data_IF_385685931691
#
_entry.id   IF_385685931691
#
_cell.length_a   1.000
_cell.length_b   1.000
_cell.length_c   1.000
_cell.angle_alpha   90.00
_cell.angle_beta   90.00
_cell.angle_gamma   90.00
#
_symmetry.space_group_name_H-M   'P 1'
#
loop_
_entity.id
_entity.type
_entity.pdbx_description
1 polymer ?
#
# COMPACT_ATOMS: atom_id res chain seq x y z
N UNK A 1 6.23 -10.39 25.91
CA UNK A 1 6.35 -10.83 24.54
C UNK A 1 6.74 -11.73 23.93
N UNK A 2 6.65 -12.44 22.98
CA UNK A 2 6.81 -13.55 22.45
C UNK A 2 8.53 -13.67 21.68
N UNK A 3 9.66 -14.41 22.07
CA UNK A 3 10.47 -14.61 21.54
C UNK A 3 10.22 -15.28 19.87
N UNK A 4 11.38 -14.59 19.08
CA UNK A 4 11.02 -14.83 17.42
C UNK A 4 10.94 -16.54 17.28
N UNK A 5 11.45 -17.75 17.96
CA UNK A 5 11.58 -18.76 17.50
C UNK A 5 10.24 -19.24 18.01
N UNK A 6 9.78 -19.13 18.73
CA UNK A 6 8.01 -19.16 19.38
C UNK A 6 6.93 -18.35 18.11
N UNK A 7 7.09 -17.74 17.15
CA UNK A 7 6.66 -16.83 16.27
C UNK A 7 6.85 -17.85 14.93
N UNK A 8 7.72 -18.25 14.59
CA UNK A 8 8.02 -19.54 13.29
C UNK A 8 7.67 -20.84 13.69
N UNK A 9 6.55 -20.59 12.76
CA UNK A 9 5.91 -22.11 12.61
C UNK A 9 6.39 -22.37 11.06
N UNK A 10 7.58 -23.63 11.54
CA UNK A 10 8.33 -24.26 10.62
C UNK A 10 7.29 -24.96 9.63
N UNK A 11 6.48 -25.62 10.31
CA UNK A 11 5.65 -26.66 9.64
C UNK A 11 4.57 -26.06 8.73
N UNK A 12 4.19 -25.11 9.59
CA UNK A 12 2.95 -24.77 8.57
C UNK A 12 3.05 -23.02 8.22
N UNK A 13 4.57 -22.81 7.73
CA UNK A 13 5.20 -20.95 6.91
C UNK A 13 4.44 -20.83 6.00
N UNK A 14 3.39 -19.75 5.94
CA UNK A 14 3.02 -19.68 4.76
C UNK A 14 3.82 -19.19 3.55
N UNK A 15 4.64 -18.81 3.80
CA UNK A 15 5.86 -18.18 2.77
C UNK A 15 5.87 -18.74 1.41
N UNK A 16 5.76 -20.23 1.78
CA UNK A 16 6.34 -20.79 0.37
C UNK A 16 5.03 -20.99 -0.36
N UNK A 17 3.73 -21.48 0.10
CA UNK A 17 2.83 -21.28 -0.87
C UNK A 17 2.10 -19.63 -1.01
N UNK A 18 2.41 -18.91 -0.55
CA UNK A 18 2.41 -17.35 -0.76
C UNK A 18 3.35 -17.07 -1.80
N UNK A 19 4.28 -17.59 -2.23
CA UNK A 19 6.07 -17.23 -2.97
C UNK A 19 5.69 -18.07 -4.47
N UNK A 20 4.49 -18.84 -4.16
CA UNK A 20 4.32 -20.01 -5.49
C UNK A 20 3.15 -19.27 -6.05
N UNK A 21 2.33 -18.79 -5.40
CA UNK A 21 0.98 -17.81 -5.49
C UNK A 21 1.27 -16.48 -6.21
N UNK A 22 2.27 -15.76 -6.03
CA UNK A 22 2.79 -14.44 -6.10
C UNK A 22 3.30 -14.61 -7.48
N UNK A 23 4.44 -15.64 -7.87
CA UNK A 23 5.34 -15.69 -8.96
C UNK A 23 4.85 -16.74 -9.53
N UNK A 24 3.13 -17.22 -9.83
CA UNK A 24 2.99 -18.41 -11.12
C UNK A 24 1.72 -17.31 -11.67
N UNK A 25 1.71 -15.63 -10.93
CA UNK A 25 0.96 -14.96 -11.87
C UNK A 25 1.17 -14.49 -13.08
N UNK A 26 0.73 -13.88 -13.83
CA UNK A 26 1.01 -12.80 -14.90
C UNK A 26 1.81 -11.49 -14.90
N UNK A 27 1.51 -11.02 -13.48
CA UNK A 27 1.92 -9.95 -12.79
C UNK A 27 3.41 -9.82 -12.97
N UNK A 28 4.21 -8.95 -13.02
CA UNK A 28 5.60 -8.74 -12.75
C UNK A 28 5.49 -8.69 -10.99
N UNK A 29 6.46 -9.61 -10.44
CA UNK A 29 6.34 -9.68 -9.19
C UNK A 29 8.53 -9.17 -8.56
N UNK A 30 8.21 -8.50 -8.10
CA UNK A 30 9.87 -8.51 -7.45
C UNK A 30 9.61 -8.64 -5.81
N UNK A 31 10.02 -9.63 -5.72
CA UNK A 31 10.57 -10.34 -4.20
C UNK A 31 11.79 -9.13 -3.77
N UNK A 32 11.27 -8.66 -2.68
CA UNK A 32 13.09 -8.18 -2.03
C UNK A 32 13.38 -8.64 -0.66
N UNK A 33 14.92 -9.12 -0.48
CA UNK A 33 15.14 -9.75 0.63
C UNK A 33 15.36 -8.37 1.88
N UNK A 34 15.63 -9.17 2.90
CA UNK A 34 15.16 -8.40 4.31
C UNK A 34 16.26 -8.87 5.13
N UNK A 35 16.96 -8.21 6.14
CA UNK A 35 17.81 -8.64 7.17
C UNK A 35 16.91 -8.22 8.11
N UNK A 36 15.79 -7.48 8.43
CA UNK A 36 14.68 -7.32 9.54
C UNK A 36 13.77 -7.92 9.51
N UNK A 37 13.60 -8.89 8.89
CA UNK A 37 12.49 -9.38 9.27
C UNK A 37 11.87 -10.58 10.65
N UNK A 38 13.23 -11.13 11.47
CA UNK A 38 13.05 -11.66 13.04
C UNK A 38 12.42 -10.49 13.82
N UNK A 39 13.18 -8.99 13.35
CA UNK A 39 12.90 -7.71 14.43
C UNK A 39 11.46 -7.45 14.01
N UNK A 40 10.68 -7.62 12.95
CA UNK A 40 9.63 -7.20 12.08
C UNK A 40 8.88 -7.97 13.11
N UNK A 41 8.56 -9.30 13.07
CA UNK A 41 7.90 -10.03 13.46
C UNK A 41 7.81 -10.14 15.03
N UNK A 42 8.87 -10.05 15.69
CA UNK A 42 8.93 -9.85 17.13
C UNK A 42 7.92 -8.20 17.57
N UNK A 43 7.96 -7.27 16.77
CA UNK A 43 7.56 -6.11 17.04
C UNK A 43 6.19 -6.52 17.17
N UNK A 44 5.49 -7.04 16.14
CA UNK A 44 4.38 -7.26 15.62
C UNK A 44 3.25 -7.99 16.28
N UNK A 45 3.99 -9.29 17.17
CA UNK A 45 3.97 -10.83 17.70
C UNK A 45 2.84 -11.41 17.08
N UNK A 46 3.00 -11.04 15.42
CA UNK A 46 2.28 -12.18 14.17
C UNK A 46 2.88 -13.25 13.93
N UNK A 47 2.31 -14.51 13.76
CA UNK A 47 3.34 -15.70 13.24
C UNK A 47 3.30 -15.88 11.87
N UNK A 48 4.42 -16.76 11.46
CA UNK A 48 4.43 -17.24 10.11
C UNK A 48 3.67 -18.01 9.21
N UNK A 49 2.37 -18.58 10.52
CA UNK A 49 1.49 -19.37 9.95
C UNK A 49 0.19 -18.27 9.38
N UNK A 50 0.44 -16.80 9.80
CA UNK A 50 -0.20 -15.75 8.62
C UNK A 50 0.79 -15.91 7.24
N UNK A 51 -0.79 -15.33 6.25
CA UNK A 51 0.82 -14.49 5.25
C UNK A 51 1.24 -13.08 5.64
N UNK A 52 0.57 -12.52 6.78
CA UNK A 52 1.03 -11.09 7.45
C UNK A 52 2.57 -11.70 8.19
N UNK A 53 2.17 -12.96 8.90
CA UNK A 53 3.24 -12.43 9.55
C UNK A 53 4.71 -13.36 8.83
N UNK A 54 4.11 -14.27 7.75
CA UNK A 54 5.31 -14.79 6.29
C UNK A 54 6.00 -13.82 5.92
N UNK A 55 5.09 -12.44 5.30
CA UNK A 55 5.83 -11.72 4.66
C UNK A 55 6.58 -10.72 5.72
N UNK A 56 6.20 -10.35 6.92
CA UNK A 56 7.26 -9.75 7.84
C UNK A 56 8.63 -10.50 7.98
N UNK A 57 8.55 -11.86 7.76
CA UNK A 57 9.41 -12.53 8.13
C UNK A 57 10.45 -12.17 6.81
N UNK A 58 10.20 -13.02 5.66
CA UNK A 58 10.67 -13.67 4.42
C UNK A 58 11.09 -12.86 3.37
N UNK A 59 10.39 -11.48 3.46
CA UNK A 59 10.66 -10.42 2.76
C UNK A 59 10.73 -8.82 3.08
N UNK A 60 11.73 -8.42 2.53
CA UNK A 60 11.37 -6.66 2.86
C UNK A 60 10.38 -5.88 2.13
N UNK A 61 9.65 -6.72 1.03
CA UNK A 61 8.58 -6.06 0.49
C UNK A 61 8.15 -6.59 -0.66
N UNK A 62 6.93 -6.64 -1.26
CA UNK A 62 7.23 -7.12 -2.63
C UNK A 62 6.59 -6.05 -3.62
N UNK A 63 7.38 -6.14 -4.86
CA UNK A 63 7.23 -4.82 -5.49
C UNK A 63 6.40 -5.48 -6.99
N UNK A 64 5.06 -5.09 -7.32
CA UNK A 64 4.22 -5.05 -8.29
C UNK A 64 3.75 -4.67 -9.44
N UNK A 65 3.64 -5.10 -10.52
CA UNK A 65 3.68 -4.11 -11.89
C UNK A 65 4.08 -3.20 -11.87
N UNK A 66 5.79 -3.13 -12.72
CA UNK A 66 6.40 -2.28 -12.77
C UNK A 66 7.16 -1.36 -11.64
N UNK A 67 6.79 -1.60 -10.13
CA UNK A 67 6.91 -1.23 -9.49
C UNK A 67 5.63 0.21 -8.98
N UNK A 68 4.98 -0.22 -9.62
CA UNK A 68 3.37 0.68 -9.15
C UNK A 68 2.71 0.41 -8.08
N UNK A 69 2.73 -1.04 -7.27
CA UNK A 69 2.08 -1.19 -6.10
C UNK A 69 3.34 -2.13 -4.76
N UNK A 70 3.29 -1.60 -4.60
CA UNK A 70 3.91 -1.90 -3.08
C UNK A 70 4.07 -2.24 -2.11
N UNK A 71 3.83 -3.49 -1.40
CA UNK A 71 3.30 -4.79 -0.57
C UNK A 71 4.41 -4.26 0.77
N UNK A 72 4.43 -3.83 2.30
CA UNK A 72 5.18 -3.96 3.07
C UNK A 72 5.52 -5.51 3.19
N UNK A 73 6.83 -5.42 4.33
CA UNK A 73 7.18 -7.14 4.61
C UNK A 73 8.12 -6.81 5.76
N UNK A 74 9.32 -7.20 6.20
CA UNK A 74 10.20 -6.79 7.18
C UNK A 74 10.74 -5.77 6.42
N UNK A 75 10.57 -4.83 5.66
CA UNK A 75 11.33 -3.54 5.31
C UNK A 75 12.92 -4.00 4.25
N UNK A 76 13.34 -2.97 3.26
CA UNK A 76 14.19 -2.86 2.42
C UNK A 76 14.54 -1.32 2.61
N UNK A 77 15.28 -0.83 3.91
CA UNK A 77 16.06 0.34 3.57
C UNK A 77 16.81 1.01 2.51
N UNK A 78 17.40 -0.07 1.92
CA UNK A 78 18.50 0.31 0.35
C UNK A 78 17.80 1.11 -0.50
N UNK A 79 16.20 0.63 -0.77
CA UNK A 79 15.62 1.11 -1.66
C UNK A 79 14.08 1.99 -0.76
N UNK A 80 14.16 2.18 0.65
CA UNK A 80 13.55 3.03 0.55
C UNK A 80 12.01 2.33 1.57
N UNK A 81 11.92 1.03 1.22
CA UNK A 81 10.54 0.96 1.33
C UNK A 81 10.63 0.09 2.67
N UNK A 82 9.60 0.72 3.74
CA UNK A 82 9.36 0.35 5.31
C UNK A 82 9.33 -1.23 5.80
N UNK A 83 9.65 -1.35 6.87
CA UNK A 83 8.73 -2.65 7.30
C UNK A 83 7.43 -2.15 7.82
N UNK A 84 6.52 -3.30 7.92
CA UNK A 84 5.20 -3.34 8.77
C UNK A 84 5.06 -2.87 9.59
N UNK A 85 6.20 -3.24 10.53
CA UNK A 85 6.36 -2.58 11.98
C UNK A 85 6.46 -0.79 11.79
N UNK A 86 7.69 -0.27 11.15
CA UNK A 86 7.89 0.48 10.86
C UNK A 86 7.00 1.32 10.67
N UNK A 87 5.88 0.84 9.13
CA UNK A 87 4.49 1.59 8.49
C UNK A 87 3.33 2.13 9.30
N UNK A 88 3.26 0.74 10.29
CA UNK A 88 2.43 1.12 11.52
C UNK A 88 3.01 1.25 13.03
N UNK A 89 4.29 1.99 13.23
CA UNK A 89 4.41 2.96 14.26
C UNK A 89 4.51 1.20 15.55
N UNK A 90 5.09 0.80 15.54
CA UNK A 90 5.48 -0.31 16.00
C UNK A 90 7.21 -0.39 16.98
N UNK A 91 7.21 0.88 16.51
CA UNK A 91 9.17 1.03 16.47
C UNK A 91 9.49 1.33 18.01
N UNK A 92 8.47 1.08 18.86
CA UNK A 92 8.89 1.13 20.58
C UNK A 92 8.16 -0.12 21.46
N UNK A 93 7.87 -1.08 20.21
CA UNK A 93 7.76 -2.38 20.61
C UNK A 93 5.91 -2.82 20.21
N UNK A 94 5.69 -3.93 21.04
CA UNK A 94 4.69 -4.47 20.67
C UNK A 94 3.50 -3.38 21.09
N UNK A 95 2.21 -3.12 20.43
CA UNK A 95 1.15 -2.56 21.49
C UNK A 95 -0.47 -3.37 20.89
N UNK A 96 -1.44 -2.74 21.36
CA UNK A 96 -2.58 -3.08 20.93
C UNK A 96 -2.38 -2.88 19.49
N UNK A 97 -3.71 -3.85 19.06
CA UNK A 97 -4.17 -4.32 17.50
C UNK A 97 -4.56 -2.85 17.06
N UNK A 98 -4.32 -2.20 16.02
CA UNK A 98 -4.74 -0.92 15.62
C UNK A 98 -5.83 -1.22 14.86
N UNK A 99 -6.62 0.03 15.11
CA UNK A 99 -7.96 0.06 14.05
C UNK A 99 -7.86 0.05 12.88
N UNK A 100 -5.97 0.40 12.35
CA UNK A 100 -5.89 0.00 10.47
C UNK A 100 -4.76 -0.35 10.57
N UNK A 101 -4.57 -1.44 9.97
CA UNK A 101 -2.96 -2.04 9.95
C UNK A 101 -2.51 -1.86 8.12
N UNK A 102 -1.56 -0.39 7.84
CA UNK A 102 -0.76 -0.13 6.62
C UNK A 102 0.18 -1.89 6.04
N UNK A 103 -0.42 -1.87 5.04
CA UNK A 103 0.26 -3.20 4.30
C UNK A 103 0.56 -2.75 2.79
N UNK A 104 0.14 -1.52 2.11
CA UNK A 104 1.16 -1.49 1.24
C UNK A 104 0.80 0.14 0.48
N UNK A 105 1.62 0.46 -0.46
CA UNK A 105 1.12 1.71 -0.94
C UNK A 105 1.21 1.10 -3.01
N UNK A 106 0.21 2.45 -3.64
CA UNK A 106 0.46 2.56 -5.09
C UNK A 106 1.52 3.90 -5.83
N UNK A 107 2.07 4.20 -6.49
CA UNK A 107 2.91 5.06 -6.97
C UNK A 107 1.74 6.24 -6.77
N UNK A 108 0.90 6.17 -6.98
CA UNK A 108 0.27 7.75 -7.06
C UNK A 108 -0.33 8.01 -5.43
N UNK A 109 0.21 7.34 -4.29
CA UNK A 109 0.26 7.79 -2.98
C UNK A 109 -1.27 7.17 -2.35
N UNK A 110 -2.17 6.34 -3.14
CA UNK A 110 -2.85 4.88 -2.87
C UNK A 110 -2.11 4.33 -1.36
N UNK A 111 -3.09 3.97 -0.39
CA UNK A 111 -2.93 3.30 0.88
C UNK A 111 -3.44 1.99 0.55
N UNK A 112 -3.28 0.77 1.11
CA UNK A 112 -3.67 -0.25 1.32
C UNK A 112 -3.55 -0.01 2.68
N UNK A 113 -4.78 -0.43 3.73
CA UNK A 113 -4.74 -0.67 4.66
C UNK A 113 -5.78 -2.12 5.61
N UNK A 114 -5.67 -3.03 5.93
CA UNK A 114 -6.24 -4.03 6.98
C UNK A 114 -7.37 -3.41 7.74
N UNK A 115 -8.14 -3.39 7.93
CA UNK A 115 -9.27 -2.95 9.14
C UNK A 115 -8.58 -3.84 10.46
N UNK A 116 -8.58 -3.77 11.37
CA UNK A 116 -8.27 -3.65 12.66
C UNK A 116 -9.80 -4.66 13.50
N UNK A 117 -9.65 -5.14 14.43
CA UNK A 117 -11.05 -5.71 14.84
C UNK A 117 -11.92 -4.56 15.26
N UNK A 118 -11.84 -3.60 15.30
CA UNK A 118 -12.71 -1.95 16.02
C UNK A 118 -12.10 -1.22 14.94
N UNK A 119 -12.65 -0.92 13.48
CA UNK A 119 -11.84 0.01 12.05
C UNK A 119 -12.93 1.28 13.09
N UNK A 120 -12.39 2.28 12.32
CA UNK A 120 -12.53 3.55 12.91
C UNK A 120 -13.75 4.13 11.81
N UNK A 121 -14.92 4.97 12.36
CA UNK A 121 -16.67 5.11 12.44
C UNK A 121 -16.52 5.09 10.83
N UNK A 122 -15.55 6.13 10.37
CA UNK A 122 -15.28 6.84 8.71
C UNK A 122 -15.29 5.67 7.91
N UNK A 123 -14.75 4.16 7.84
CA UNK A 123 -13.99 3.35 7.53
C UNK A 123 -14.79 2.48 7.10
N UNK A 124 -15.02 2.11 5.93
CA UNK A 124 -15.58 1.25 5.16
C UNK A 124 -15.38 -0.13 5.30
N UNK A 125 -15.85 -1.55 4.74
CA UNK A 125 -15.40 -2.83 5.01
C UNK A 125 -15.41 -3.44 6.20
N UNK A 126 -15.45 -4.61 6.94
CA UNK A 126 -15.37 -5.42 7.69
C UNK A 126 -14.26 -5.94 8.54
N UNK A 127 -13.97 -6.06 9.92
CA UNK A 127 -12.63 -6.37 10.32
C UNK A 127 -11.97 -7.53 10.05
N UNK A 128 -10.59 -7.17 9.55
CA UNK A 128 -9.86 -8.23 8.50
C UNK A 128 -9.99 -7.70 6.89
N UNK A 129 -10.64 -7.13 6.61
CA UNK A 129 -10.55 -6.98 5.14
C UNK A 129 -10.04 -5.43 4.49
N UNK A 130 -9.21 -5.82 3.62
CA UNK A 130 -8.27 -4.37 2.60
C UNK A 130 -9.14 -3.47 2.52
N UNK A 131 -8.60 -2.29 2.80
CA UNK A 131 -9.63 -1.56 2.40
C UNK A 131 -8.36 -0.29 1.47
N UNK A 132 -8.84 0.16 0.53
CA UNK A 132 -8.16 1.24 -0.79
C UNK A 132 -8.03 2.05 -0.47
N UNK A 133 -7.28 3.74 0.22
CA UNK A 133 -7.55 4.63 0.16
C UNK A 133 -7.15 5.44 -1.36
N UNK A 134 -8.06 5.92 -2.18
CA UNK A 134 -8.17 5.68 -3.59
C UNK A 134 -7.63 7.24 -3.59
N UNK A 135 -6.66 7.86 -4.09
CA UNK A 135 -6.14 8.95 -4.61
C UNK A 135 -6.99 9.68 -5.50
N UNK A 136 -7.43 9.30 -5.97
CA UNK A 136 -8.73 9.79 -7.48
C UNK A 136 -10.04 10.14 -6.81
N UNK A 137 -10.61 9.86 -5.64
CA UNK A 137 -11.34 9.99 -5.02
C UNK A 137 -11.38 10.75 -3.66
N UNK A 138 -10.14 10.64 -3.06
CA UNK A 138 -9.77 11.06 -2.04
C UNK A 138 -10.35 10.16 -0.55
N UNK A 139 -11.59 9.31 -0.86
CA UNK A 139 -11.83 8.40 -0.51
C UNK A 139 -11.42 7.41 0.36
N UNK A 140 -12.02 6.27 1.38
CA UNK A 140 -11.74 5.12 1.34
C UNK A 140 -12.69 4.22 0.61
N UNK A 141 -12.36 2.63 0.46
CA UNK A 141 -13.15 2.21 -0.64
C UNK A 141 -12.76 0.48 0.22
N UNK A 142 -13.55 -0.35 0.18
CA UNK A 142 -13.37 -1.54 0.86
C UNK A 142 -13.07 -2.64 -0.69
N UNK A 143 -12.27 -2.92 -0.19
CA UNK A 143 -12.03 -3.92 -1.40
C UNK A 143 -12.39 -5.75 -1.39
N UNK A 144 -13.60 -5.52 -0.29
CA UNK A 144 -14.50 -7.21 0.20
C UNK A 144 -13.75 -8.07 0.40
N UNK A 145 -11.92 -8.15 0.34
CA UNK A 145 -11.55 -9.39 0.20
C UNK A 145 -10.40 -9.02 1.94
N UNK A 146 -10.64 -10.25 2.34
CA UNK A 146 -9.28 -10.47 3.55
C UNK A 146 -8.47 -10.25 3.20
N UNK A 147 -7.18 -10.15 4.10
CA UNK A 147 -5.81 -9.77 3.09
C UNK A 147 -5.34 -10.90 2.84
N UNK A 148 -5.56 -12.05 2.91
CA UNK A 148 -4.71 -13.28 2.40
C UNK A 148 -5.27 -13.73 1.15
N UNK A 149 -6.69 -13.28 0.72
CA UNK A 149 -7.26 -13.55 -0.24
C UNK A 149 -7.00 -12.45 -1.37
N UNK A 150 -6.20 -11.03 -0.94
CA UNK A 150 -6.09 -9.97 -1.53
C UNK A 150 -5.05 -10.10 -2.10
N UNK A 151 -3.96 -10.77 -1.25
CA UNK A 151 -2.89 -11.41 -1.95
C UNK A 151 -2.89 -12.16 -3.31
N UNK A 152 -3.43 -13.10 -2.95
CA UNK A 152 -3.81 -14.22 -4.01
C UNK A 152 -4.41 -13.44 -5.48
N UNK A 153 -5.33 -12.26 -5.22
CA UNK A 153 -6.00 -11.45 -6.01
C UNK A 153 -5.35 -10.16 -7.02
N UNK A 154 -3.98 -10.36 -6.29
CA UNK A 154 -2.84 -9.14 -6.39
C UNK A 154 -1.93 -10.22 -7.75
N UNK A 155 -2.09 -11.42 -7.17
CA UNK A 155 -1.43 -12.32 -8.55
C UNK A 155 -2.12 -12.97 -9.90
N UNK A 156 -3.93 -12.16 -9.72
CA UNK A 156 -4.51 -12.85 -10.72
C UNK A 156 -4.66 -11.99 -11.99
N UNK A 157 -3.44 -10.86 -12.04
CA UNK A 157 -3.53 -10.20 -13.59
C UNK A 157 -4.47 -8.89 -13.40
N UNK A 158 -5.51 -8.83 -12.30
CA UNK A 158 -6.64 -8.51 -12.41
C UNK A 158 -6.12 -6.82 -12.15
N UNK A 159 -4.91 -6.23 -11.84
CA UNK A 159 -4.53 -4.79 -12.00
C UNK A 159 -4.74 -4.09 -12.82
N UNK A 160 -4.73 -4.57 -14.19
CA UNK A 160 -4.89 -3.80 -15.19
C UNK A 160 -6.64 -3.20 -15.18
N UNK A 161 -7.51 -4.08 -14.74
CA UNK A 161 -9.03 -3.81 -14.29
C UNK A 161 -9.24 -2.59 -13.37
N UNK A 162 -8.55 -2.83 -12.19
CA UNK A 162 -8.22 -2.19 -11.33
C UNK A 162 -7.73 -0.94 -11.40
N UNK A 163 -6.66 -0.52 -12.38
CA UNK A 163 -6.02 0.66 -12.09
C UNK A 163 -6.23 1.06 -13.39
N UNK A 164 -7.11 0.79 -14.33
CA UNK A 164 -7.26 1.29 -16.03
C UNK A 164 -7.64 2.80 -15.65
N UNK A 165 -8.59 2.90 -14.89
CA UNK A 165 -9.01 4.94 -15.29
C UNK A 165 -7.67 5.60 -14.47
N UNK A 166 -6.62 5.35 -14.01
CA UNK A 166 -6.04 6.19 -13.35
C UNK A 166 -4.54 5.68 -13.89
N UNK A 167 -4.47 4.69 -15.67
CA UNK A 167 -3.03 4.47 -15.97
C UNK A 167 -2.99 5.42 -17.25
N UNK A 168 -1.96 5.91 -18.14
CA UNK A 168 -2.04 6.52 -18.72
C UNK A 168 -0.61 6.22 -20.04
N UNK A 169 -0.64 6.30 -21.40
CA UNK A 169 0.66 6.03 -21.88
C UNK A 169 1.71 6.38 -21.72
N UNK A 170 2.71 5.08 -21.20
CA UNK A 170 3.64 4.94 -20.62
C UNK A 170 4.08 4.72 -19.38
N UNK A 171 2.92 4.69 -18.70
CA UNK A 171 2.81 4.66 -17.11
C UNK A 171 3.89 3.81 -16.49
N UNK A 172 4.05 2.25 -17.39
CA UNK A 172 4.64 1.79 -16.73
C UNK A 172 6.12 2.05 -16.58
N UNK A 173 7.21 3.21 -17.68
CA UNK A 173 8.16 3.46 -17.65
C UNK A 173 8.74 4.76 -16.22
N UNK A 174 7.41 5.53 -16.26
CA UNK A 174 7.36 6.48 -15.05
C UNK A 174 7.73 6.01 -13.98
N UNK A 175 6.52 4.27 -13.75
CA UNK A 175 6.62 3.76 -12.25
C UNK A 175 7.81 3.00 -12.27
N UNK A 176 8.41 2.55 -13.57
CA UNK A 176 9.74 1.73 -13.68
C UNK A 176 10.95 2.84 -13.09
N UNK A 177 10.78 4.04 -12.97
CA UNK A 177 12.14 5.16 -13.00
C UNK A 177 12.14 5.31 -11.74
N UNK A 178 11.10 5.36 -10.43
CA UNK A 178 10.42 5.80 -9.41
C UNK A 178 11.77 4.80 -8.47
N UNK A 179 12.43 5.38 -6.94
CA UNK A 179 12.51 4.81 -5.99
C UNK A 179 11.34 3.95 -5.15
N UNK A 180 11.64 3.61 -4.67
CA UNK A 180 10.53 2.77 -3.69
C UNK A 180 9.70 3.64 -2.73
N UNK A 181 10.52 5.08 -2.49
CA UNK A 181 10.26 5.86 -1.54
C UNK A 181 9.24 7.17 -2.04
N UNK A 182 9.20 7.21 -3.11
CA UNK A 182 9.15 7.96 -4.13
C UNK A 182 7.22 7.39 -5.23
N UNK A 183 6.73 8.43 -4.66
CA UNK A 183 5.17 8.42 -5.79
C UNK A 183 5.50 9.24 -6.14
N UNK A 184 4.04 9.62 -7.83
CA UNK A 184 4.21 10.20 -8.85
C UNK A 184 2.90 11.23 -8.57
N UNK A 185 3.73 12.79 -8.48
CA UNK A 185 2.66 13.91 -8.04
C UNK A 185 2.00 14.59 -9.51
N UNK A 186 0.79 14.59 -9.83
CA UNK A 186 0.34 15.11 -10.55
C UNK A 186 -0.45 16.44 -10.66
N UNK A 187 -0.64 17.32 -11.81
CA UNK A 187 -1.34 18.57 -11.92
C UNK A 187 -2.01 18.25 -13.22
N UNK A 188 -3.30 18.93 -13.17
CA UNK A 188 -4.18 18.58 -12.37
C UNK A 188 -4.50 17.63 -11.51
N UNK A 189 -4.76 17.72 -10.18
CA UNK A 189 -5.01 16.95 -9.24
C UNK A 189 -5.67 15.35 -10.08
N UNK A 190 -5.81 14.53 -9.70
CA UNK A 190 -6.25 12.84 -9.83
C UNK A 190 -7.64 12.80 -9.26
N UNK A 191 -8.21 13.76 -8.56
CA UNK A 191 -9.20 13.36 -7.94
C UNK A 191 -10.19 14.80 -8.95
N UNK A 192 -9.72 15.34 -9.33
CA UNK A 192 -10.50 16.65 -10.58
C UNK A 192 -10.48 16.33 -11.82
N UNK A 193 -12.04 16.96 -12.23
CA UNK A 193 -12.31 16.78 -13.68
C UNK A 193 -11.70 16.59 -14.37
N UNK A 194 -10.97 17.73 -14.29
CA UNK A 194 -9.67 18.45 -15.66
C UNK A 194 -8.42 17.21 -15.74
N UNK A 195 -7.72 16.29 -14.59
CA UNK A 195 -6.94 15.18 -14.56
C UNK A 195 -7.83 14.01 -15.28
N UNK A 196 -9.10 14.20 -14.97
CA UNK A 196 -9.97 12.37 -15.31
C UNK A 196 -10.21 12.66 -16.95
N UNK A 197 -10.34 14.33 -17.37
CA UNK A 197 -10.55 13.80 -19.02
C UNK A 197 -9.26 13.80 -19.29
N UNK A 198 -8.20 14.03 -19.22
CA UNK A 198 -6.69 13.92 -19.89
C UNK A 198 -5.34 13.65 -19.29
N UNK A 199 -5.51 11.98 -19.12
CA UNK A 199 -4.58 11.69 -17.47
C UNK A 199 -2.88 11.74 -18.28
N UNK A 200 -3.30 11.49 -19.67
CA UNK A 200 -1.59 11.91 -20.36
C UNK A 200 -1.08 13.38 -20.51
N UNK A 201 -2.27 14.24 -20.59
CA UNK A 201 -1.67 15.74 -20.48
C UNK A 201 -1.29 16.67 -18.87
N UNK A 202 -1.60 15.54 -18.22
CA UNK A 202 -1.09 15.71 -16.88
C UNK A 202 0.57 16.04 -16.68
N UNK A 203 0.63 17.24 -15.70
CA UNK A 203 2.09 17.26 -15.60
C UNK A 203 2.49 16.00 -14.24
N UNK A 204 3.41 15.42 -14.56
CA UNK A 204 3.60 14.39 -13.68
C UNK A 204 5.09 14.05 -13.16
N UNK A 205 5.34 14.24 -11.70
CA UNK A 205 6.75 14.12 -11.01
C UNK A 205 7.07 13.62 -10.14
N UNK A 206 8.17 12.79 -9.73
CA UNK A 206 8.22 12.14 -8.84
C UNK A 206 8.68 13.09 -7.51
N UNK A 207 8.25 12.55 -6.51
CA UNK A 207 8.51 13.19 -5.15
C UNK A 207 8.03 12.16 -4.02
N UNK A 208 8.67 12.15 -2.81
CA UNK A 208 8.84 11.70 -1.69
C UNK A 208 7.25 11.09 -1.53
N UNK A 209 6.79 10.02 -1.25
CA UNK A 209 5.88 9.04 -0.70
C UNK A 209 4.78 9.49 0.27
N UNK A 210 5.28 9.95 1.11
CA UNK A 210 5.08 10.18 2.38
C UNK A 210 4.96 11.88 2.55
N UNK A 211 5.18 13.02 1.73
CA UNK A 211 4.66 14.12 0.92
C UNK A 211 3.59 13.78 0.21
N UNK A 212 3.50 12.83 -0.55
CA UNK A 212 2.20 12.57 -1.68
C UNK A 212 1.11 12.68 -0.60
N UNK A 213 1.23 11.52 0.35
CA UNK A 213 0.10 10.69 1.03
C UNK A 213 -0.48 11.94 2.32
N UNK A 214 0.85 12.94 2.47
CA UNK A 214 0.46 14.07 3.24
C UNK A 214 -0.78 15.46 2.74
N UNK A 215 -0.12 15.39 1.77
CA UNK A 215 -0.87 16.03 0.80
C UNK A 215 -2.22 15.92 0.75
N UNK A 216 -2.40 14.73 0.37
CA UNK A 216 -3.88 13.73 -0.05
C UNK A 216 -4.77 13.80 0.88
N UNK A 217 -3.87 13.44 2.18
CA UNK A 217 -4.95 14.18 3.58
C UNK A 217 -4.96 14.84 3.75
N UNK A 218 -4.16 15.98 3.57
CA UNK A 218 -5.14 17.47 3.74
C UNK A 218 -5.56 18.03 2.89
N UNK A 219 -5.91 17.46 1.55
CA UNK A 219 -6.98 18.04 0.59
C UNK A 219 -8.07 17.06 1.01
N UNK A 220 -7.86 16.33 1.79
CA UNK A 220 -9.18 15.23 1.85
C UNK A 220 -10.10 16.12 3.07
N UNK A 221 -9.45 16.25 4.18
CA UNK A 221 -10.05 17.24 5.42
C UNK A 221 -10.41 18.63 4.90
N UNK A 222 -9.61 19.29 3.89
CA UNK A 222 -9.84 20.40 3.51
C UNK A 222 -11.24 20.34 2.49
N UNK A 223 -11.30 19.66 1.83
CA UNK A 223 -12.57 18.71 0.55
C UNK A 223 -13.71 18.34 1.00
N UNK A 224 -13.51 17.44 2.21
CA UNK A 224 -15.07 16.89 3.15
C UNK A 224 -15.86 17.54 3.54
N UNK A 225 -15.96 19.11 3.91
CA UNK A 225 -16.51 19.51 4.27
C UNK A 225 -17.34 20.65 3.31
N UNK A 226 -16.67 20.42 1.79
CA UNK A 226 -17.50 21.31 1.00
C UNK A 226 -18.73 20.52 0.26
N UNK A 227 -19.46 21.28 -0.45
CA UNK A 227 -21.05 20.87 -0.82
C UNK A 227 -20.42 20.44 -2.07
N UNK A 228 -21.17 19.17 -2.45
CA UNK A 228 -21.21 18.72 -4.04
C UNK A 228 -21.32 19.81 -5.06
N UNK A 229 -20.39 19.99 -6.11
CA UNK A 229 -20.20 20.84 -6.96
C UNK A 229 -19.44 22.33 -6.43
N UNK A 230 -18.59 21.96 -5.43
CA UNK A 230 -17.98 23.28 -5.48
C UNK A 230 -16.73 23.45 -5.98
N UNK A 231 -16.71 24.59 -6.15
CA UNK A 231 -15.20 24.99 -6.89
C UNK A 231 -13.97 25.52 -5.99
N UNK A 232 -13.25 24.82 -6.08
CA UNK A 232 -11.51 24.93 -4.93
C UNK A 232 -10.40 25.74 -6.19
N UNK A 233 -9.46 26.76 -5.65
CA UNK A 233 -8.30 26.96 -6.63
C UNK A 233 -7.31 27.09 -5.94
N UNK A 234 -6.54 25.49 -6.75
CA UNK A 234 -5.15 25.51 -5.96
C UNK A 234 -4.05 26.50 -6.64
N UNK A 235 -3.28 27.50 -6.34
CA UNK A 235 -1.82 28.55 -6.71
C UNK A 235 -0.84 27.79 -6.04
N UNK A 236 -0.14 27.14 -7.12
CA UNK A 236 1.35 26.89 -6.51
C UNK A 236 2.35 27.52 -6.91
N UNK A 237 3.13 28.50 -6.00
CA UNK A 237 3.79 29.16 -6.46
C UNK A 237 5.51 28.52 -6.25
N UNK A 238 5.92 29.16 -6.79
CA UNK A 238 7.17 28.66 -7.47
C UNK A 238 8.51 28.75 -6.47
#
# INVERSE_FOLDING_TARGET
>A
MRPVDELINIAEDAWSELLAELTAGAVQVRVLSTDHGPETLRMMQVTTRSRLGAMALHAGGVVLDHGWLRLYGGGHPAEGLPSLAEANGFDGGPREAPASFAVGHDVLGGRYEVNGPVPPEDRPGDPGEVCYYAPESLEWQPLDMPYGTWLSWLASGRLDDFYGDVRWPGWQDEARALRLDQGISMYPFLFTAEARQDLAATNRRPIPIDQLMSVHGSLARSLGDLPNGSSFVVRVEP
#
